data_IF_774456933436
#
_entry.id   IF_774456933436
#
_cell.length_a   1.000
_cell.length_b   1.000
_cell.length_c   1.000
_cell.angle_alpha   90.00
_cell.angle_beta   90.00
_cell.angle_gamma   90.00
#
_symmetry.space_group_name_H-M   'P 1'
#
loop_
_entity.id
_entity.type
_entity.pdbx_description
1 polymer ?
#
# COMPACT_ATOMS: atom_id res chain seq x y z
N UNK A 1 0.61 -1.06 -10.24
CA UNK A 1 -0.47 -0.45 -9.97
C UNK A 1 -1.00 0.18 -8.90
N UNK A 2 -1.25 -0.12 -7.55
CA UNK A 2 -1.92 -0.23 -6.07
C UNK A 2 -1.03 1.61 -6.29
N UNK A 3 0.42 1.05 -5.60
CA UNK A 3 1.40 1.85 -4.56
C UNK A 3 1.20 3.38 -5.49
N UNK A 4 1.29 3.14 -6.90
CA UNK A 4 1.48 4.43 -8.34
C UNK A 4 -0.43 4.81 -8.09
N UNK A 5 -1.49 4.20 -7.86
CA UNK A 5 -2.19 4.85 -7.76
C UNK A 5 -2.72 5.60 -6.76
N UNK A 6 -2.18 5.39 -5.61
CA UNK A 6 -2.60 6.00 -3.75
C UNK A 6 -0.90 7.09 -3.83
N UNK A 7 0.00 6.82 -4.25
CA UNK A 7 1.43 7.15 -3.95
C UNK A 7 1.20 8.20 -4.80
N UNK A 8 0.88 8.42 -6.19
CA UNK A 8 1.51 9.12 -7.31
C UNK A 8 0.11 9.58 -7.11
N UNK A 9 -1.28 9.12 -7.93
CA UNK A 9 -2.31 10.02 -8.53
C UNK A 9 -3.33 10.55 -7.77
N UNK A 10 -3.57 9.81 -6.88
CA UNK A 10 -4.98 10.50 -6.15
C UNK A 10 -4.74 11.31 -5.68
N UNK A 11 -3.82 11.69 -4.65
CA UNK A 11 -3.48 12.55 -4.30
C UNK A 11 -1.99 13.56 -4.59
N UNK A 12 -2.00 13.59 -5.52
CA UNK A 12 -0.79 14.58 -6.24
C UNK A 12 0.03 13.88 -5.47
N UNK A 13 0.59 13.18 -4.80
CA UNK A 13 1.95 13.30 -4.20
C UNK A 13 1.67 14.04 -2.46
N UNK A 14 0.72 14.62 -2.15
CA UNK A 14 0.54 15.32 -0.82
C UNK A 14 1.23 15.07 0.01
N UNK A 15 0.83 13.76 0.26
CA UNK A 15 1.50 12.95 1.42
C UNK A 15 2.88 11.67 1.49
N UNK A 16 3.43 12.36 0.08
CA UNK A 16 4.74 12.16 0.64
C UNK A 16 5.87 12.76 0.65
N UNK A 17 5.83 14.31 0.75
CA UNK A 17 6.93 15.30 1.48
C UNK A 17 6.88 14.71 3.29
N UNK A 18 5.97 14.72 3.38
CA UNK A 18 5.55 14.47 5.12
C UNK A 18 5.95 13.59 5.14
N UNK A 19 5.76 12.29 4.39
CA UNK A 19 6.60 10.74 4.84
C UNK A 19 7.98 10.82 4.18
N UNK A 20 8.96 12.19 4.11
CA UNK A 20 10.08 12.05 3.69
C UNK A 20 10.00 11.66 2.06
N UNK A 21 9.46 11.61 1.59
CA UNK A 21 9.74 10.85 -0.11
C UNK A 21 9.87 11.73 -0.83
N UNK A 22 10.34 11.96 -1.86
CA UNK A 22 10.70 13.14 -2.75
C UNK A 22 11.10 12.19 -4.51
N UNK A 23 9.81 12.09 -5.05
CA UNK A 23 9.79 11.40 -6.57
C UNK A 23 10.80 12.25 -7.78
N UNK A 24 11.31 11.29 -8.36
CA UNK A 24 11.87 12.15 -9.68
C UNK A 24 11.05 12.41 -10.43
N UNK A 25 10.95 13.67 -11.22
CA UNK A 25 10.31 13.74 -12.45
C UNK A 25 9.85 12.74 -12.72
N UNK A 26 8.21 12.39 -12.84
CA UNK A 26 7.54 11.08 -13.51
C UNK A 26 6.67 11.58 -14.97
N UNK A 27 6.74 11.52 -16.05
CA UNK A 27 5.79 11.92 -17.22
C UNK A 27 4.50 10.97 -16.94
N UNK A 28 3.42 10.87 -16.81
CA UNK A 28 2.26 10.30 -16.57
C UNK A 28 1.67 9.95 -17.80
N UNK A 29 1.97 8.63 -18.48
CA UNK A 29 1.48 7.92 -19.70
C UNK A 29 0.45 7.88 -19.64
N UNK A 30 -0.80 8.20 -21.04
CA UNK A 30 -1.73 8.51 -20.94
C UNK A 30 -2.42 7.06 -21.03
N UNK A 31 -2.18 6.27 -20.95
CA UNK A 31 -2.37 4.76 -21.04
C UNK A 31 -3.07 4.83 -19.01
N UNK A 32 -2.97 5.13 -18.18
CA UNK A 32 -2.58 5.30 -16.86
C UNK A 32 -4.44 5.49 -16.94
N UNK A 33 -4.88 6.48 -17.07
CA UNK A 33 -6.68 7.10 -17.67
C UNK A 33 -6.76 6.10 -18.33
N UNK A 34 -6.84 5.03 -18.88
CA UNK A 34 -7.53 4.58 -19.71
C UNK A 34 -7.92 2.79 -19.17
N UNK A 35 -7.15 2.89 -17.96
CA UNK A 35 -7.64 1.38 -17.31
C UNK A 35 -8.82 1.84 -16.36
N UNK A 36 -9.92 0.81 -16.51
CA UNK A 36 -10.75 0.94 -15.66
C UNK A 36 -11.34 -0.47 -14.91
N UNK A 37 -12.15 0.11 -13.59
CA UNK A 37 -12.76 1.41 -13.37
C UNK A 37 -11.37 2.39 -13.21
N UNK A 38 -10.32 1.99 -12.56
CA UNK A 38 -9.03 2.75 -12.12
C UNK A 38 -8.19 1.57 -12.18
N UNK A 39 -6.53 2.21 -11.77
CA UNK A 39 -5.64 1.51 -11.05
C UNK A 39 -5.62 0.73 -10.21
N UNK A 40 -6.22 0.73 -9.12
CA UNK A 40 -6.33 -0.29 -8.04
C UNK A 40 -7.01 -0.93 -8.12
N UNK A 41 -8.22 -0.76 -9.01
CA UNK A 41 -9.90 -1.68 -8.85
C UNK A 41 -9.84 -2.51 -10.49
N UNK A 42 -8.73 -2.33 -11.02
CA UNK A 42 -8.09 -2.47 -12.45
C UNK A 42 -8.87 -4.32 -12.79
N UNK A 43 -10.12 -4.24 -13.81
CA UNK A 43 -10.21 -5.73 -14.09
C UNK A 43 -9.27 -6.32 -14.81
N UNK A 44 -8.57 -5.54 -15.33
CA UNK A 44 -7.38 -6.14 -16.13
C UNK A 44 -6.07 -6.10 -15.73
N UNK A 45 -5.68 -6.72 -14.87
CA UNK A 45 -3.80 -6.53 -13.77
C UNK A 45 -3.37 -6.05 -14.73
N UNK A 46 -2.67 -7.33 -16.12
CA UNK A 46 -1.72 -7.47 -16.75
C UNK A 46 -1.19 -5.91 -17.07
N UNK A 47 -2.77 -5.16 -17.46
CA UNK A 47 -2.65 -4.15 -18.12
C UNK A 47 -2.32 -3.02 -17.21
N UNK A 48 -3.02 -3.09 -15.92
CA UNK A 48 -2.80 -1.52 -15.17
C UNK A 48 -1.17 -2.15 -14.94
N UNK A 49 -0.87 -3.41 -15.06
CA UNK A 49 1.02 -3.27 -14.52
C UNK A 49 1.80 -2.48 -15.71
N UNK A 50 1.56 -2.95 -16.78
CA UNK A 50 1.45 -2.04 -18.16
C UNK A 50 1.86 -0.87 -18.13
N UNK A 51 0.42 -0.38 -17.68
CA UNK A 51 0.17 1.23 -17.22
C UNK A 51 1.22 1.92 -16.42
N UNK A 52 1.66 1.13 -15.79
CA UNK A 52 2.35 1.54 -14.45
C UNK A 52 4.15 1.51 -14.70
N UNK A 53 4.55 0.58 -15.90
CA UNK A 53 6.03 0.44 -15.60
C UNK A 53 6.93 1.79 -15.75
N UNK A 54 6.33 2.79 -16.16
CA UNK A 54 6.55 3.87 -16.13
C UNK A 54 7.47 4.58 -14.91
N UNK A 55 6.71 3.79 -13.38
CA UNK A 55 7.42 4.25 -12.50
C UNK A 55 8.78 3.11 -11.96
N UNK A 56 10.02 3.61 -11.48
CA UNK A 56 10.67 3.02 -11.28
C UNK A 56 10.56 1.89 -10.36
N UNK A 57 10.93 0.47 -9.85
CA UNK A 57 10.89 -0.06 -8.80
C UNK A 57 11.32 0.60 -7.67
N UNK A 58 12.25 1.02 -7.62
CA UNK A 58 12.91 1.84 -6.40
C UNK A 58 11.95 2.37 -5.78
N UNK A 59 11.20 3.29 -6.60
CA UNK A 59 10.11 4.38 -5.99
C UNK A 59 8.95 3.55 -5.73
N UNK A 60 8.87 2.36 -6.69
CA UNK A 60 7.29 1.53 -5.79
C UNK A 60 7.81 0.81 -4.98
N UNK A 61 8.95 0.78 -4.33
CA UNK A 61 9.67 0.24 -3.04
C UNK A 61 9.44 1.41 -1.82
N UNK A 62 9.75 1.91 -2.10
CA UNK A 62 9.91 3.63 -1.26
C UNK A 62 7.87 3.98 -0.71
N UNK A 63 7.44 3.68 -2.06
CA UNK A 63 5.59 4.20 -2.14
C UNK A 63 5.19 3.14 -1.20
N UNK A 64 5.74 1.67 -0.85
CA UNK A 64 5.18 0.82 -0.48
C UNK A 64 5.63 0.56 0.88
N UNK A 65 7.00 1.00 1.72
CA UNK A 65 7.66 0.96 2.66
C UNK A 65 6.48 2.31 3.73
N UNK A 66 6.37 3.50 2.86
CA UNK A 66 6.09 4.92 3.43
C UNK A 66 4.82 4.54 3.70
N UNK A 67 3.93 3.90 2.75
CA UNK A 67 2.39 3.80 2.66
C UNK A 67 1.87 2.81 3.25
N UNK A 68 2.70 1.66 3.07
CA UNK A 68 2.07 0.57 3.33
C UNK A 68 1.86 -0.54 4.26
N UNK A 69 1.68 -1.69 4.22
CA UNK A 69 1.88 -2.89 5.05
C UNK A 69 1.87 -4.09 4.32
N UNK A 70 3.36 -3.88 3.82
CA UNK A 70 3.42 -5.29 3.00
C UNK A 70 4.87 -5.35 3.97
N UNK A 71 4.90 -6.97 3.39
CA UNK A 71 5.77 -7.78 4.16
C UNK A 71 4.99 -9.45 4.69
N UNK A 72 5.86 -9.71 5.49
CA UNK A 72 5.24 -10.92 6.36
C UNK A 72 4.59 -10.54 7.14
N UNK A 73 3.79 -10.90 7.63
CA UNK A 73 2.59 -10.81 8.82
C UNK A 73 3.57 -10.45 9.99
N UNK A 74 4.57 -10.88 10.09
CA UNK A 74 5.58 -10.59 11.11
C UNK A 74 5.68 -9.22 11.15
N UNK A 75 6.46 -8.70 9.88
CA UNK A 75 7.27 -7.54 9.62
C UNK A 75 5.63 -6.31 9.81
N UNK A 76 4.39 -7.06 9.61
CA UNK A 76 3.31 -6.12 9.48
C UNK A 76 2.70 -5.60 11.14
N UNK A 77 3.03 -6.85 11.92
CA UNK A 77 2.83 -6.80 13.63
C UNK A 77 3.90 -6.04 14.32
N UNK A 78 5.13 -5.87 13.73
CA UNK A 78 6.03 -5.03 13.73
C UNK A 78 5.84 -3.81 13.90
N UNK A 79 5.60 -3.29 13.02
CA UNK A 79 5.52 -2.45 12.71
C UNK A 79 4.15 -1.13 13.07
N UNK A 80 3.02 -2.08 12.99
CA UNK A 80 1.89 -1.91 13.17
C UNK A 80 2.15 -1.33 15.02
N UNK A 81 2.87 -1.80 15.90
CA UNK A 81 3.31 -2.18 17.02
C UNK A 81 3.99 -0.52 17.20
N UNK A 82 5.34 -0.59 16.11
CA UNK A 82 5.95 1.27 16.19
C UNK A 82 4.93 2.21 15.87
N UNK A 83 3.75 1.78 14.95
CA UNK A 83 2.98 3.26 14.77
C UNK A 83 1.99 3.38 16.31
N UNK A 84 2.06 2.32 16.75
CA UNK A 84 0.87 2.28 18.20
C UNK A 84 1.83 3.19 19.17
N UNK A 85 3.23 3.40 19.60
CA UNK A 85 3.95 3.69 19.98
C UNK A 85 4.34 5.05 19.86
N UNK A 86 4.07 5.47 18.30
CA UNK A 86 3.71 6.80 17.64
C UNK A 86 2.51 7.53 18.13
N UNK A 87 1.47 7.03 18.92
CA UNK A 87 -0.02 7.19 19.35
C UNK A 87 -0.85 7.10 17.60
N UNK A 88 -0.55 6.37 16.78
CA UNK A 88 -1.62 5.87 15.87
C UNK A 88 -2.91 4.99 16.64
N UNK A 89 -4.03 4.94 16.43
CA UNK A 89 -4.74 4.04 17.41
C UNK A 89 -6.12 3.67 15.96
N UNK A 90 -5.94 4.01 14.90
CA UNK A 90 -6.99 3.47 14.06
C UNK A 90 -5.64 2.99 12.50
N UNK A 91 -6.18 1.79 12.10
CA UNK A 91 -5.56 1.62 10.83
C UNK A 91 -6.98 1.33 9.95
N UNK A 92 -6.61 1.66 8.34
CA UNK A 92 -7.47 1.82 7.45
C UNK A 92 -6.68 0.95 6.31
N UNK A 93 -6.92 0.01 6.22
CA UNK A 93 -6.80 -1.20 4.91
C UNK A 93 -7.19 -1.91 4.27
N UNK A 94 -6.90 -1.60 3.17
CA UNK A 94 -7.54 -1.57 1.76
C UNK A 94 -6.71 -2.91 1.17
N UNK A 95 -7.43 -4.03 1.13
CA UNK A 95 -6.35 -5.62 0.75
C UNK A 95 -5.77 -5.23 -0.92
N UNK A 96 -5.09 -6.01 -1.33
CA UNK A 96 -4.36 -6.18 -3.00
C UNK A 96 -5.59 -6.40 -3.44
N UNK A 97 -6.19 -7.38 -3.70
CA UNK A 97 -7.25 -8.04 -4.17
C UNK A 97 -8.76 -6.92 -4.40
N UNK A 98 -9.45 -6.15 -5.37
CA UNK A 98 -10.50 -5.75 -5.04
C UNK A 98 -11.63 -6.60 -5.29
N UNK A 99 -11.60 -7.30 -5.70
CA UNK A 99 -12.90 -8.30 -6.54
C UNK A 99 -13.06 -9.31 -5.73
N UNK A 100 -12.09 -10.15 -5.16
CA UNK A 100 -12.17 -11.17 -4.19
C UNK A 100 -11.79 -10.79 -2.66
N UNK A 101 -12.36 -11.61 -1.70
CA UNK A 101 -12.60 -11.43 -0.54
C UNK A 101 -11.26 -11.64 0.48
N UNK A 102 -10.35 -10.75 0.75
CA UNK A 102 -9.10 -11.10 1.63
C UNK A 102 -8.56 -11.84 2.54
N UNK A 103 -9.08 -12.99 2.30
CA UNK A 103 -8.42 -14.17 2.76
C UNK A 103 -7.10 -14.84 3.85
N UNK A 104 -6.31 -14.02 2.61
CA UNK A 104 -4.79 -13.77 3.43
C UNK A 104 -4.56 -13.05 4.24
N UNK A 105 -5.04 -11.74 4.24
CA UNK A 105 -4.99 -10.64 5.05
C UNK A 105 -5.90 -10.99 6.36
N UNK A 106 -6.87 -11.12 6.29
CA UNK A 106 -7.87 -11.79 7.49
C UNK A 106 -7.22 -12.74 8.12
N UNK A 107 -6.64 -14.04 7.36
CA UNK A 107 -5.40 -15.30 7.99
C UNK A 107 -4.71 -14.45 9.23
N UNK A 108 -3.46 -13.67 8.17
CA UNK A 108 -2.65 -12.90 8.63
C UNK A 108 -3.03 -12.28 9.89
N UNK A 109 -4.27 -11.36 10.06
CA UNK A 109 -4.29 -10.42 10.71
C UNK A 109 -4.81 -11.28 12.32
N UNK A 110 -5.69 -11.97 11.94
CA UNK A 110 -6.46 -13.44 13.21
C UNK A 110 -5.23 -14.35 13.71
N UNK A 111 -4.46 -14.60 12.94
CA UNK A 111 -3.25 -15.82 13.24
C UNK A 111 -2.06 -15.21 13.29
N UNK A 112 -1.60 -13.91 13.14
CA UNK A 112 -0.24 -13.75 13.85
C UNK A 112 -0.09 -12.47 14.09
N UNK A 113 -1.07 -11.52 13.45
CA UNK A 113 -1.12 -10.05 13.77
C UNK A 113 -1.52 -9.84 14.80
N UNK A 114 -2.76 -9.83 15.77
CA UNK A 114 -3.43 -9.25 16.45
C UNK A 114 -3.11 -10.36 17.74
N UNK A 115 -2.89 -11.61 17.84
CA UNK A 115 -1.86 -12.25 18.83
C UNK A 115 -0.36 -11.71 19.24
N UNK A 116 0.24 -10.79 18.39
CA UNK A 116 1.30 -10.46 18.81
C UNK A 116 1.36 -9.32 19.40
N UNK A 117 0.37 -8.43 18.91
CA UNK A 117 0.15 -7.13 18.98
C UNK A 117 -0.26 -6.61 20.52
N UNK A 118 -1.53 -7.68 20.72
CA UNK A 118 -1.89 -8.28 22.22
C UNK A 118 -0.49 -8.53 23.33
N UNK A 119 0.16 -9.66 22.61
CA UNK A 119 1.41 -9.84 23.87
C UNK A 119 2.22 -8.76 24.03
N UNK A 120 2.35 -7.40 23.14
CA UNK A 120 3.17 -6.56 22.78
C UNK A 120 2.35 -5.28 24.19
N UNK A 121 1.28 -5.94 24.29
CA UNK A 121 0.75 -4.34 25.15
C UNK A 121 -0.33 -3.70 24.61
N UNK A 122 -0.08 -3.85 22.84
CA UNK A 122 -0.90 -2.67 22.18
C UNK A 122 -2.51 -3.18 21.86
N UNK A 123 -3.22 -2.24 22.19
CA UNK A 123 -4.51 -2.47 22.32
C UNK A 123 -5.33 -1.87 20.94
#
# INVERSE_FOLDING_TARGET
PTAVHWGILRWGGYWLEPAGLTLPPLQIPDAVWKIYPDLSHAHDWEAAIAATSFVPDEVVAQLCEALGLIGTAEDCATRIGELTKLGVRNLYLMPLETFTPPRREIAAFRDVIFPRLAAAGCR
#
